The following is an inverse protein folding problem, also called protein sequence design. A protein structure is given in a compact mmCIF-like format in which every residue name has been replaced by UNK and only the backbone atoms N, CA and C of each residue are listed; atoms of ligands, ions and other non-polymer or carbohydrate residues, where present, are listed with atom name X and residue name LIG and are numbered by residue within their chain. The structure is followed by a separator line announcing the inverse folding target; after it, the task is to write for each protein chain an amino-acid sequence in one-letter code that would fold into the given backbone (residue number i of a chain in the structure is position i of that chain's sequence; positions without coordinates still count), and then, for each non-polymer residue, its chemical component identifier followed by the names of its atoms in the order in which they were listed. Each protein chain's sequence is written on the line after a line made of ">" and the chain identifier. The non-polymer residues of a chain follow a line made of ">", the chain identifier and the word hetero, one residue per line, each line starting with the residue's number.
data_IF_269260446327
#
_entry.id   IF_269260446327
#
_cell.length_a   1.000
_cell.length_b   1.000
_cell.length_c   1.000
_cell.angle_alpha   90.00
_cell.angle_beta   90.00
_cell.angle_gamma   90.00
#
_symmetry.space_group_name_H-M   'P 1'
#
loop_
_entity.id
_entity.type
_entity.pdbx_description
1 polymer ?
#
# COMPACT_ATOMS: atom_id res chain seq x y z
N UNK A 1 19.82 -15.67 -7.88
CA UNK A 1 19.54 -13.95 -7.89
C UNK A 1 18.88 -13.62 -6.52
N UNK A 2 19.84 -12.93 -5.82
CA UNK A 2 19.57 -12.39 -4.87
C UNK A 2 17.65 -11.46 -4.63
N UNK A 3 17.31 -12.13 -3.63
CA UNK A 3 16.31 -11.10 -3.62
C UNK A 3 16.10 -9.88 -2.99
N UNK A 4 15.33 -9.08 -3.41
CA UNK A 4 15.25 -7.56 -2.94
C UNK A 4 14.76 -7.98 -1.17
N UNK A 5 15.53 -6.99 -0.35
CA UNK A 5 15.52 -7.14 1.05
C UNK A 5 14.05 -6.70 1.43
N UNK A 6 13.56 -5.75 0.36
CA UNK A 6 11.86 -5.13 1.08
C UNK A 6 10.98 -6.44 0.66
N UNK A 7 11.09 -7.59 0.06
CA UNK A 7 10.48 -8.54 -0.31
C UNK A 7 10.90 -10.08 0.57
N UNK A 8 12.01 -9.52 0.93
CA UNK A 8 12.67 -10.72 2.16
C UNK A 8 12.31 -10.26 3.33
N UNK A 9 12.01 -8.93 3.91
CA UNK A 9 11.15 -8.60 5.09
C UNK A 9 9.57 -8.95 5.16
N UNK A 10 9.03 -9.06 3.81
CA UNK A 10 7.13 -9.63 3.43
C UNK A 10 7.47 -10.46 3.77
N UNK A 11 8.44 -11.02 3.18
CA UNK A 11 8.71 -12.92 2.98
C UNK A 11 8.90 -13.90 4.59
N UNK A 12 9.82 -12.96 5.36
CA UNK A 12 10.01 -13.38 6.69
C UNK A 12 8.90 -13.66 7.95
N UNK A 13 8.09 -12.13 8.05
CA UNK A 13 7.03 -12.32 8.86
C UNK A 13 5.77 -11.93 7.51
N UNK A 14 5.63 -13.20 6.64
CA UNK A 14 4.71 -13.05 5.81
C UNK A 14 3.14 -13.63 7.19
N UNK A 15 1.71 -12.93 6.98
CA UNK A 15 0.99 -12.46 7.54
C UNK A 15 0.50 -13.71 7.92
N UNK A 16 0.64 -14.17 9.34
CA UNK A 16 0.13 -15.46 10.13
C UNK A 16 -1.08 -14.26 11.03
N UNK A 17 -2.18 -15.25 11.39
CA UNK A 17 -3.56 -14.55 12.51
C UNK A 17 -2.64 -14.41 13.66
N UNK A 18 -1.57 -14.83 14.21
CA UNK A 18 -1.06 -14.52 15.36
C UNK A 18 0.20 -13.21 15.41
N UNK A 19 0.47 -12.57 13.99
CA UNK A 19 1.43 -12.03 13.84
C UNK A 19 1.19 -10.45 13.14
N UNK A 20 -0.32 -10.15 13.54
CA UNK A 20 -0.89 -8.99 13.15
C UNK A 20 0.30 -7.72 12.99
N UNK A 21 0.73 -7.32 14.46
CA UNK A 21 1.38 -5.95 14.73
C UNK A 21 2.98 -6.05 14.01
N UNK A 22 3.42 -7.51 13.96
CA UNK A 22 4.72 -7.49 12.98
C UNK A 22 4.59 -7.63 11.40
N UNK A 23 3.70 -8.01 11.12
CA UNK A 23 3.18 -7.65 9.57
C UNK A 23 2.90 -6.50 9.27
N UNK A 24 2.07 -5.86 10.27
CA UNK A 24 1.56 -4.62 9.44
C UNK A 24 3.02 -3.54 9.82
N UNK A 25 3.57 -3.58 11.01
CA UNK A 25 5.09 -3.05 10.95
C UNK A 25 5.57 -2.86 9.75
N UNK A 26 6.12 -4.19 9.35
CA UNK A 26 6.90 -4.81 8.15
C UNK A 26 6.69 -4.42 6.78
N UNK A 27 4.80 -3.85 6.52
CA UNK A 27 3.84 -3.48 5.51
C UNK A 27 4.33 -1.91 5.86
N UNK A 28 4.28 -1.08 6.46
CA UNK A 28 4.55 0.22 6.71
C UNK A 28 5.76 0.38 6.21
N UNK A 29 7.13 -0.25 6.59
CA UNK A 29 8.06 -0.13 5.92
C UNK A 29 8.35 -0.02 4.71
N UNK A 30 7.59 -1.00 4.05
CA UNK A 30 7.75 -1.02 2.68
C UNK A 30 7.23 0.04 2.06
N UNK A 31 5.72 0.28 2.50
CA UNK A 31 5.09 1.35 1.70
C UNK A 31 5.75 2.80 1.96
N UNK A 32 6.52 2.99 3.05
CA UNK A 32 7.29 4.24 3.49
C UNK A 32 7.97 4.41 2.57
N UNK A 33 8.83 2.97 1.83
CA UNK A 33 9.84 3.24 1.29
C UNK A 33 9.52 3.71 -0.23
N UNK A 34 8.39 3.06 -0.67
CA UNK A 34 7.52 3.27 -1.95
C UNK A 34 6.95 4.47 -1.63
N UNK A 35 6.67 5.27 -0.88
CA UNK A 35 6.29 6.58 -1.00
C UNK A 35 4.56 6.18 -0.73
N UNK A 36 4.35 5.29 -0.53
CA UNK A 36 2.62 4.44 -0.26
C UNK A 36 2.08 4.12 1.02
N UNK A 37 2.22 4.87 2.01
CA UNK A 37 2.14 4.65 2.80
C UNK A 37 0.44 5.70 3.44
N UNK A 38 -0.50 6.31 2.46
CA UNK A 38 -1.86 6.78 2.54
C UNK A 38 -2.39 5.55 2.22
N UNK A 39 -1.95 4.55 1.68
CA UNK A 39 -2.91 2.94 1.76
C UNK A 39 -3.31 2.61 2.78
N UNK A 40 -2.98 2.70 3.99
CA UNK A 40 -2.96 2.28 5.66
C UNK A 40 -4.30 3.43 5.98
N UNK A 41 -4.36 4.82 5.69
CA UNK A 41 -4.71 5.93 6.44
C UNK A 41 -6.01 5.81 6.04
N UNK A 42 -5.78 6.08 4.73
CA UNK A 42 -7.55 6.97 3.48
C UNK A 42 -7.99 5.44 3.44
N UNK A 43 -8.99 5.75 3.91
CA UNK A 43 -10.50 4.47 3.13
C UNK A 43 -10.19 5.12 2.02
N UNK A 44 -10.82 4.18 1.80
CA UNK A 44 -11.37 3.91 -0.51
C UNK A 44 -11.97 5.11 -0.87
N UNK A 45 -11.29 5.96 -1.54
CA UNK A 45 -12.28 7.11 -1.68
C UNK A 45 -13.37 6.37 -2.86
N UNK A 46 -14.33 6.75 -2.54
CA UNK A 46 -15.60 6.33 -2.91
C UNK A 46 -15.92 7.08 -4.39
N UNK A 47 -15.64 8.27 -4.34
CA UNK A 47 -15.49 8.78 -5.88
C UNK A 47 -14.00 10.14 -5.87
N UNK A 48 -14.10 10.52 -6.81
CA UNK A 48 -12.94 11.68 -6.87
C UNK A 48 -13.99 13.16 -6.64
N UNK A 49 -14.03 14.12 -6.11
CA UNK A 49 -13.86 15.89 -6.54
C UNK A 49 -14.11 15.60 -7.71
N UNK A 50 -15.54 16.60 -8.01
CA UNK A 50 -15.08 17.53 -9.53
C UNK A 50 -14.26 18.12 -10.00
N UNK A 51 -13.69 18.91 -8.70
CA UNK A 51 -12.40 19.62 -9.09
C UNK A 51 -11.13 18.90 -9.08
N UNK A 52 -11.00 17.90 -9.04
CA UNK A 52 -9.90 17.21 -8.94
C UNK A 52 -8.85 17.15 -10.03
N UNK A 53 -7.45 17.45 -9.80
CA UNK A 53 -6.39 17.71 -11.20
C UNK A 53 -6.70 16.11 -11.99
N UNK A 54 -5.55 16.06 -12.89
CA UNK A 54 -5.73 15.12 -14.13
C UNK A 54 -5.02 13.82 -13.39
N UNK A 55 -3.89 14.65 -12.45
CA UNK A 55 -3.34 13.71 -11.73
C UNK A 55 -3.80 12.63 -10.43
N UNK A 56 -4.54 13.67 -10.33
CA UNK A 56 -5.37 12.98 -9.26
C UNK A 56 -6.90 12.10 -9.84
N UNK A 57 -6.92 12.18 -10.34
CA UNK A 57 -7.81 11.59 -11.48
C UNK A 57 -7.10 10.05 -11.95
N UNK A 58 -5.78 10.21 -12.22
CA UNK A 58 -4.84 9.15 -12.94
C UNK A 58 -4.61 8.45 -11.63
N UNK A 59 -4.34 8.84 -10.69
CA UNK A 59 -3.93 8.32 -8.98
C UNK A 59 -5.15 7.73 -8.77
N UNK A 60 -6.36 8.02 -8.62
CA UNK A 60 -7.41 7.10 -8.49
C UNK A 60 -8.11 6.08 -9.35
N UNK A 61 -7.69 6.17 -10.56
CA UNK A 61 -7.90 5.04 -11.83
C UNK A 61 -7.15 4.14 -11.55
N UNK A 62 -5.86 3.89 -11.03
CA UNK A 62 -4.90 3.38 -11.05
C UNK A 62 -4.80 2.79 -9.13
N UNK A 63 -5.61 3.36 -8.80
CA UNK A 63 -5.93 3.08 -7.48
C UNK A 63 -7.05 1.68 -7.08
N UNK A 64 -8.35 2.26 -8.05
CA UNK A 64 -9.72 1.53 -8.18
C UNK A 64 -9.05 0.27 -8.71
N UNK A 65 -8.17 0.12 -10.28
CA UNK A 65 -7.56 -0.77 -10.56
C UNK A 65 -6.60 -2.14 -9.62
N UNK A 66 -5.80 -1.95 -8.86
CA UNK A 66 -5.40 -2.02 -7.75
C UNK A 66 -5.61 -3.02 -6.85
N UNK A 67 -7.00 -2.57 -6.73
CA UNK A 67 -8.08 -3.04 -5.37
C UNK A 67 -9.24 -3.81 -5.98
N UNK A 68 -9.36 -3.85 -7.31
CA UNK A 68 -10.75 -4.50 -8.27
C UNK A 68 -9.98 -5.82 -8.41
#
# INVERSE_FOLDING_TARGET
>A
MSKNPLTLIMETNKFNSTNYNDWLRNLRIVLDFENQSYVLDKLLPTALPEESSPEERVTFDKWHEDNC
#
